data_IF_267204946336
#
_entry.id   IF_267204946336
#
_cell.length_a   1.000
_cell.length_b   1.000
_cell.length_c   1.000
_cell.angle_alpha   90.00
_cell.angle_beta   90.00
_cell.angle_gamma   90.00
#
_symmetry.space_group_name_H-M   'P 1'
#
loop_
_entity.id
_entity.type
_entity.pdbx_description
1 polymer ?
#
# COMPACT_ATOMS: atom_id res chain seq x y z
N UNK A 1 4.56 -0.16 -12.59
CA UNK A 1 3.64 -0.60 -11.33
C UNK A 1 2.45 -0.91 -11.41
N UNK A 2 1.83 -2.03 -11.00
CA UNK A 2 0.46 -2.89 -11.40
C UNK A 2 -0.17 -1.86 -12.43
N UNK A 3 -0.29 -0.55 -11.60
CA UNK A 3 -1.02 0.52 -12.49
C UNK A 3 -0.88 0.97 -13.62
N UNK A 4 0.27 0.92 -14.09
CA UNK A 4 1.10 1.57 -15.07
C UNK A 4 0.63 0.46 -16.76
N UNK A 5 1.07 -1.18 -15.71
CA UNK A 5 0.42 -2.03 -17.18
C UNK A 5 -1.19 -1.86 -17.60
N UNK A 6 -1.96 -1.98 -15.74
CA UNK A 6 -3.34 -1.78 -16.28
C UNK A 6 -4.02 -0.17 -16.75
N UNK A 7 -2.88 0.66 -17.07
CA UNK A 7 -3.52 1.59 -17.60
C UNK A 7 -2.63 1.41 -19.08
N UNK A 8 -1.72 0.91 -19.59
CA UNK A 8 -1.38 0.16 -20.83
C UNK A 8 -2.03 -0.29 -21.38
N UNK A 9 -2.93 -1.70 -20.72
CA UNK A 9 -3.78 -2.06 -20.92
C UNK A 9 -5.67 -1.75 -21.24
N UNK A 10 -5.57 -0.35 -21.32
CA UNK A 10 -6.88 0.52 -21.65
C UNK A 10 -7.89 0.73 -20.31
N UNK A 11 -7.57 0.46 -19.39
CA UNK A 11 -8.70 0.60 -18.03
C UNK A 11 -8.90 1.62 -17.54
N UNK A 12 -10.04 2.23 -17.21
CA UNK A 12 -9.88 3.40 -16.76
C UNK A 12 -9.18 3.89 -15.55
N UNK A 13 -8.72 5.36 -15.55
CA UNK A 13 -7.56 5.51 -14.97
C UNK A 13 -7.71 5.67 -13.54
N UNK A 14 -8.91 6.03 -13.09
CA UNK A 14 -9.49 6.01 -11.81
C UNK A 14 -9.95 4.52 -11.25
N UNK A 15 -10.12 3.52 -11.90
CA UNK A 15 -10.34 1.86 -11.70
C UNK A 15 -8.88 1.11 -11.44
N UNK A 16 -7.80 1.83 -11.99
CA UNK A 16 -6.77 1.24 -11.40
C UNK A 16 -6.07 1.65 -10.54
N UNK A 17 -6.48 2.81 -10.29
CA UNK A 17 -5.69 3.46 -9.20
C UNK A 17 -6.77 3.07 -7.98
N UNK A 18 -7.66 2.90 -8.06
CA UNK A 18 -8.59 2.17 -7.02
C UNK A 18 -8.49 0.80 -6.44
N UNK A 19 -8.03 -0.03 -7.57
CA UNK A 19 -7.06 -1.33 -7.61
C UNK A 19 -6.00 -1.00 -6.83
N UNK A 20 -5.24 -0.63 -7.42
CA UNK A 20 -3.51 -0.42 -6.89
C UNK A 20 -3.69 -0.30 -5.25
N UNK A 21 -4.40 0.59 -4.87
CA UNK A 21 -4.79 1.26 -3.54
C UNK A 21 -5.26 0.21 -2.68
N UNK A 22 -6.52 -0.71 -3.36
CA UNK A 22 -7.32 -1.99 -2.34
C UNK A 22 -6.25 -2.98 -2.26
N UNK A 23 -5.02 -3.42 -3.38
CA UNK A 23 -3.86 -4.59 -3.01
C UNK A 23 -3.14 -4.25 -1.77
N UNK A 24 -2.51 -2.67 -1.66
CA UNK A 24 -1.48 -2.06 -1.12
C UNK A 24 -2.49 -2.33 0.54
N UNK A 25 -3.80 -1.97 0.78
CA UNK A 25 -4.42 -2.19 1.98
C UNK A 25 -4.62 -3.50 2.25
N UNK A 26 -4.82 -4.56 1.51
CA UNK A 26 -4.76 -5.67 1.87
C UNK A 26 -3.22 -6.26 2.39
N UNK A 27 -2.79 -6.02 2.08
CA UNK A 27 -0.99 -6.48 2.06
C UNK A 27 -0.90 -5.85 3.78
N UNK A 28 -0.85 -4.30 4.10
CA UNK A 28 -0.80 -3.92 5.16
C UNK A 28 -1.35 -4.45 5.99
N UNK A 29 -2.79 -4.55 5.72
CA UNK A 29 -3.65 -5.34 7.20
C UNK A 29 -2.87 -6.45 7.34
N UNK A 30 -2.92 -7.53 6.55
CA UNK A 30 -2.26 -8.95 6.99
C UNK A 30 -1.01 -8.91 7.28
N UNK A 31 0.18 -8.08 7.07
CA UNK A 31 1.20 -8.20 7.66
C UNK A 31 0.83 -7.79 9.09
N UNK A 32 0.01 -6.70 9.51
CA UNK A 32 0.18 -5.71 10.96
C UNK A 32 -0.41 -6.67 11.81
N UNK A 33 -1.59 -7.51 11.37
CA UNK A 33 -2.05 -8.63 12.00
C UNK A 33 -1.20 -9.75 12.51
N UNK A 34 -0.51 -10.44 11.34
CA UNK A 34 0.27 -11.33 11.61
C UNK A 34 1.58 -10.49 12.85
N UNK A 35 2.01 -9.44 12.80
CA UNK A 35 2.73 -9.15 13.42
C UNK A 35 2.36 -8.99 14.95
N UNK A 36 1.37 -8.31 14.95
CA UNK A 36 0.47 -8.40 16.40
C UNK A 36 0.04 -9.68 16.71
N UNK A 37 -0.25 -10.60 16.52
CA UNK A 37 -0.42 -12.09 16.38
C UNK A 37 0.52 -13.02 16.59
N UNK A 38 1.87 -12.68 16.06
CA UNK A 38 2.76 -13.36 16.59
C UNK A 38 3.85 -12.56 18.18
N UNK A 39 3.16 -11.74 18.04
CA UNK A 39 3.63 -10.87 19.45
C UNK A 39 2.66 -11.31 20.13
N UNK A 40 1.53 -11.28 20.21
CA UNK A 40 0.71 -11.92 21.39
C UNK A 40 0.84 -12.50 22.38
N UNK A 41 1.49 -14.06 21.74
CA UNK A 41 2.29 -14.75 23.35
C UNK A 41 3.02 -14.45 24.19
N UNK A 42 4.04 -13.54 23.62
CA UNK A 42 5.07 -12.97 24.26
C UNK A 42 4.78 -12.08 25.34
N UNK A 43 3.29 -11.11 25.24
CA UNK A 43 2.77 -10.64 26.56
C UNK A 43 2.04 -11.63 27.16
N UNK A 44 1.89 -12.80 27.09
CA UNK A 44 1.55 -13.55 28.09
C UNK A 44 2.58 -14.50 29.05
N UNK A 45 3.76 -14.41 28.66
CA UNK A 45 4.68 -15.19 29.24
C UNK A 45 4.90 -14.29 30.41
N UNK A 46 5.41 -14.90 31.79
CA UNK A 46 5.87 -14.73 33.02
C UNK A 46 6.74 -14.27 33.65
N UNK A 47 8.02 -15.08 32.77
CA UNK A 47 9.55 -15.50 32.48
C UNK A 47 10.02 -14.02 32.89
N UNK A 48 10.78 -13.88 34.29
CA UNK A 48 11.69 -12.80 34.82
C UNK A 48 12.92 -12.50 33.59
N UNK A 49 12.80 -13.23 32.18
CA UNK A 49 13.68 -12.97 30.90
C UNK A 49 12.65 -12.40 29.72
N UNK A 50 11.58 -12.55 30.07
CA UNK A 50 10.57 -11.72 29.26
C UNK A 50 10.01 -10.79 29.73
N UNK A 51 10.36 -9.81 31.17
CA UNK A 51 9.94 -8.77 31.28
C UNK A 51 10.69 -7.45 30.99
N UNK A 52 11.60 -7.76 30.29
CA UNK A 52 12.70 -6.62 29.40
C UNK A 52 12.02 -6.73 27.84
N UNK A 53 11.43 -7.75 27.92
CA UNK A 53 10.57 -7.98 25.87
C UNK A 53 9.42 -7.47 26.05
N UNK A 54 8.53 -7.44 27.35
CA UNK A 54 6.89 -7.22 27.77
C UNK A 54 7.68 -5.25 26.90
N UNK A 55 8.11 -4.30 27.48
CA UNK A 55 8.26 -3.23 27.04
C UNK A 55 8.45 -2.81 25.53
N UNK A 56 9.58 -3.50 24.89
CA UNK A 56 9.38 -3.41 23.39
C UNK A 56 8.66 -4.03 22.49
N UNK A 57 7.58 -4.87 23.39
CA UNK A 57 6.66 -5.80 22.29
C UNK A 57 5.28 -5.08 22.40
N UNK A 58 5.34 -4.18 23.64
CA UNK A 58 4.20 -2.77 23.43
C UNK A 58 4.61 -1.47 22.46
N UNK A 59 5.61 -1.25 23.14
CA UNK A 59 6.09 -0.37 21.45
C UNK A 59 6.09 -0.62 20.53
N UNK A 60 6.08 -1.69 20.14
CA UNK A 60 6.33 -2.10 18.84
C UNK A 60 4.94 -2.12 18.31
N UNK A 61 3.75 -3.36 18.90
CA UNK A 61 2.47 -3.29 19.02
C UNK A 61 2.01 -1.79 18.81
N UNK A 62 1.98 -1.00 19.49
CA UNK A 62 1.02 0.16 19.81
C UNK A 62 1.76 1.05 18.08
N UNK A 63 3.08 1.13 18.19
CA UNK A 63 3.55 1.83 16.91
C UNK A 63 3.38 1.23 15.65
N UNK A 64 2.96 -0.17 15.38
CA UNK A 64 2.53 -0.68 14.35
C UNK A 64 0.82 -0.70 13.89
N UNK A 65 0.02 -0.55 15.17
CA UNK A 65 -1.43 -0.01 15.10
C UNK A 65 -1.49 1.24 14.53
N UNK A 66 -0.53 2.24 14.86
CA UNK A 66 -0.94 3.50 14.46
C UNK A 66 -0.30 3.72 13.32
N UNK A 67 1.01 3.11 12.68
CA UNK A 67 1.19 3.15 11.77
C UNK A 67 0.36 2.30 10.34
N UNK A 68 -0.08 1.62 10.65
CA UNK A 68 -1.13 1.03 9.88
C UNK A 68 -2.26 1.68 9.23
N UNK A 69 -2.74 2.62 10.56
CA UNK A 69 -3.81 3.49 10.54
C UNK A 69 -3.07 4.49 9.46
N UNK A 70 -2.27 5.34 9.91
CA UNK A 70 -1.08 6.03 9.04
C UNK A 70 -1.32 5.75 7.44
N UNK A 71 -0.50 4.63 6.98
CA UNK A 71 -0.10 3.70 5.73
C UNK A 71 -1.87 3.87 5.17
N UNK A 72 -2.74 3.24 5.75
CA UNK A 72 -3.86 3.27 5.20
C UNK A 72 -4.45 4.30 4.70
N UNK A 73 -4.13 5.45 5.69
CA UNK A 73 -4.58 7.17 4.84
C UNK A 73 -3.67 7.70 3.84
N UNK A 74 -2.00 7.49 4.36
CA UNK A 74 -1.44 8.18 3.57
C UNK A 74 -0.99 7.11 1.96
N UNK A 75 -0.89 5.83 1.31
CA UNK A 75 -0.84 5.50 0.68
C UNK A 75 -2.00 5.69 -0.30
N UNK A 76 -3.41 5.74 -0.21
CA UNK A 76 -4.66 6.16 -1.27
C UNK A 76 -3.89 7.82 -1.20
N UNK A 77 -3.62 8.76 -0.57
CA UNK A 77 -3.25 10.26 -0.72
C UNK A 77 -2.05 10.55 -1.60
N UNK A 78 -1.23 9.61 -1.27
CA UNK A 78 0.06 9.30 -2.16
C UNK A 78 0.37 9.74 -4.02
N UNK A 79 -1.12 7.93 -4.04
CA UNK A 79 -1.25 7.37 -5.60
C UNK A 79 -1.32 8.40 -6.34
N UNK A 80 -2.99 9.37 -5.29
CA UNK A 80 -3.89 10.22 -5.96
C UNK A 80 -2.77 11.88 -6.32
N UNK A 81 -2.11 12.15 -5.25
CA UNK A 81 -1.00 13.09 -5.62
C UNK A 81 -0.36 12.55 -6.82
N UNK A 82 0.75 11.73 -7.44
CA UNK A 82 0.97 11.16 -7.81
C UNK A 82 -0.25 11.13 -9.26
N UNK A 83 -1.25 10.66 -9.37
CA UNK A 83 -1.90 10.95 -10.09
C UNK A 83 -2.17 11.99 -10.68
N UNK A 84 -2.50 13.17 -9.86
CA UNK A 84 -2.41 15.04 -10.31
C UNK A 84 -1.24 15.05 -10.62
N UNK A 85 0.26 14.99 -10.10
CA UNK A 85 1.09 15.09 -10.82
C UNK A 85 1.22 14.76 -12.45
N UNK A 86 0.63 13.68 -12.58
CA UNK A 86 0.90 12.90 -14.01
C UNK A 86 0.21 13.81 -14.79
N UNK A 87 -0.74 14.12 -14.10
CA UNK A 87 -2.00 15.38 -15.08
C UNK A 87 -1.88 16.68 -15.49
N UNK A 88 -0.86 17.24 -14.30
CA UNK A 88 -0.25 18.64 -14.38
C UNK A 88 1.28 18.26 -15.16
N UNK A 89 1.74 17.68 -14.94
CA UNK A 89 3.70 17.76 -15.63
C UNK A 89 3.61 16.93 -16.89
N UNK A 90 2.85 16.08 -17.66
CA UNK A 90 3.33 15.55 -18.94
C UNK A 90 2.00 15.19 -19.92
N UNK A 91 1.84 16.17 -20.88
CA UNK A 91 0.85 15.09 -21.74
C UNK A 91 1.55 14.17 -22.62
N UNK A 92 2.02 13.02 -22.45
CA UNK A 92 2.42 12.19 -23.15
C UNK A 92 1.19 12.04 -24.05
N UNK A 93 1.13 12.37 -25.16
CA UNK A 93 0.02 11.66 -26.31
C UNK A 93 -0.27 10.36 -26.16
N UNK A 94 -0.82 9.47 -26.97
CA UNK A 94 -0.89 8.12 -26.91
C UNK A 94 -0.41 7.74 -28.02
N UNK A 95 0.08 7.03 -28.20
CA UNK A 95 0.71 6.32 -29.35
C UNK A 95 0.17 6.35 -30.51
N UNK A 96 -0.05 6.98 -31.63
CA UNK A 96 -1.04 6.68 -32.71
C UNK A 96 -0.88 5.20 -33.51
N UNK A 97 -0.34 4.11 -33.10
CA UNK A 97 0.41 3.44 -33.54
C UNK A 97 -0.88 2.21 -34.35
N UNK A 98 -1.60 2.39 -34.94
CA UNK A 98 -2.66 1.30 -35.64
C UNK A 98 -3.53 1.65 -36.89
N UNK A 99 -2.91 3.29 -37.90
CA UNK A 99 -3.37 3.61 -39.34
C UNK A 99 -2.67 3.51 -40.23
N UNK A 100 -1.70 2.34 -40.04
CA UNK A 100 -0.60 2.74 -41.06
C UNK A 100 0.06 1.32 -41.89
N UNK A 101 -0.80 -0.09 -41.33
CA UNK A 101 -0.85 -1.15 -42.17
C UNK A 101 -1.86 -1.56 -42.91
N UNK A 102 -2.60 -0.79 -43.34
CA UNK A 102 -3.95 -0.65 -43.88
C UNK A 102 -3.69 0.09 -45.20
N UNK A 103 -2.49 0.58 -45.99
CA UNK A 103 -2.45 1.43 -47.18
C UNK A 103 -1.54 1.07 -48.24
#
# INVERSE_FOLDING_TARGET
TTIDRRLAEGEEPRLAVVDGTCSRLRAVLLTSLTTIGGLAPLLFETSFQAQFLIPMAVTLCFGLAVNTLLVLLLVPALIGVQADFRRGGWKARPPTVRRLEAA
#
